data_IF_442492254951
#
_entry.id   IF_442492254951
#
_cell.length_a   1.000
_cell.length_b   1.000
_cell.length_c   1.000
_cell.angle_alpha   90.00
_cell.angle_beta   90.00
_cell.angle_gamma   90.00
#
_symmetry.space_group_name_H-M   'P 1'
#
loop_
_entity.id
_entity.type
_entity.pdbx_description
1 polymer ?
#
# COMPACT_ATOMS: atom_id res chain seq x y z
N UNK A 1 -18.93 49.91 11.15
CA UNK A 1 -19.69 48.67 11.63
C UNK A 1 -19.41 47.27 10.47
N UNK A 2 -19.24 46.20 10.81
CA UNK A 2 -18.77 45.47 9.74
C UNK A 2 -19.95 44.84 9.14
N UNK A 3 -19.45 43.97 7.76
CA UNK A 3 -19.94 43.89 6.66
C UNK A 3 -20.53 42.67 6.50
N UNK A 4 -21.50 42.54 5.54
CA UNK A 4 -22.03 41.18 4.93
C UNK A 4 -21.79 41.18 3.11
N UNK A 5 -21.00 40.36 2.89
CA UNK A 5 -20.57 39.95 1.66
C UNK A 5 -20.84 38.68 1.45
N UNK A 6 -21.94 38.23 0.86
CA UNK A 6 -22.97 36.82 0.66
C UNK A 6 -21.99 36.18 -0.20
N UNK A 7 -21.01 35.32 -0.06
CA UNK A 7 -20.33 34.58 -1.05
C UNK A 7 -21.94 33.52 -1.29
N UNK A 8 -21.90 33.51 -2.94
CA UNK A 8 -22.68 32.72 -3.59
C UNK A 8 -21.90 31.46 -4.02
N UNK A 9 -22.25 30.01 -3.39
CA UNK A 9 -21.53 29.16 -3.50
C UNK A 9 -22.27 28.31 -4.60
N UNK A 10 -21.33 28.48 -5.79
CA UNK A 10 -21.99 27.84 -6.62
C UNK A 10 -21.81 26.48 -6.24
N UNK A 11 -23.08 25.80 -6.76
CA UNK A 11 -23.28 24.25 -6.12
C UNK A 11 -23.01 23.79 -7.62
N UNK A 12 -21.82 23.24 -8.47
CA UNK A 12 -21.76 22.47 -9.77
C UNK A 12 -22.62 21.13 -9.16
N UNK A 13 -23.54 20.94 -9.18
CA UNK A 13 -23.83 19.76 -8.69
C UNK A 13 -23.97 18.22 -10.36
N UNK A 14 -22.33 17.88 -10.29
CA UNK A 14 -22.56 16.76 -10.93
C UNK A 14 -23.07 15.90 -10.35
N UNK A 15 -24.08 15.30 -11.16
CA UNK A 15 -24.95 14.28 -10.57
C UNK A 15 -24.17 13.04 -10.74
N UNK A 16 -22.99 12.36 -9.57
CA UNK A 16 -22.48 11.18 -9.58
C UNK A 16 -23.51 10.45 -9.11
N UNK A 17 -23.90 9.54 -9.80
CA UNK A 17 -24.48 8.15 -9.25
C UNK A 17 -23.81 7.64 -8.82
N UNK A 18 -24.28 8.04 -7.54
CA UNK A 18 -22.99 7.47 -6.40
C UNK A 18 -23.86 6.12 -5.77
N UNK A 19 -23.60 4.60 -6.56
CA UNK A 19 -23.68 3.66 -6.39
C UNK A 19 -23.90 3.27 -4.81
N UNK A 20 -24.88 3.05 -4.22
CA UNK A 20 -25.05 2.97 -2.77
C UNK A 20 -24.19 1.78 -2.72
N UNK A 21 -23.05 2.03 -1.15
CA UNK A 21 -22.64 0.45 -1.42
C UNK A 21 -23.80 -0.53 -0.88
N UNK A 22 -23.17 -1.64 -1.21
CA UNK A 22 -23.92 -3.06 -0.90
C UNK A 22 -23.29 -3.35 0.57
N UNK A 23 -24.02 -3.33 1.87
CA UNK A 23 -22.92 -3.92 3.10
C UNK A 23 -24.40 -4.68 3.92
N UNK A 24 -23.05 -5.79 3.57
CA UNK A 24 -23.36 -7.52 3.67
C UNK A 24 -23.02 -7.12 5.65
N UNK A 25 -24.01 -7.27 6.67
CA UNK A 25 -23.80 -7.36 8.42
C UNK A 25 -23.38 -8.54 8.71
N UNK A 26 -22.71 -8.95 10.31
CA UNK A 26 -21.85 -9.73 10.33
C UNK A 26 -22.94 -11.16 10.83
N UNK A 27 -24.26 -10.92 10.91
CA UNK A 27 -25.32 -11.54 11.44
C UNK A 27 -26.25 -12.34 9.95
N UNK A 28 -25.61 -11.68 8.63
CA UNK A 28 -25.81 -12.18 7.06
C UNK A 28 -24.68 -13.58 6.99
N UNK A 29 -25.13 -15.09 6.27
CA UNK A 29 -24.42 -16.06 5.84
C UNK A 29 -25.37 -15.88 4.38
N UNK A 30 -24.49 -15.42 3.53
CA UNK A 30 -24.87 -16.15 2.27
C UNK A 30 -23.94 -17.60 1.61
N UNK A 31 -24.85 -18.54 0.93
CA UNK A 31 -24.57 -19.59 0.08
C UNK A 31 -24.70 -19.47 -1.42
N UNK A 32 -24.02 -19.25 -2.02
CA UNK A 32 -24.39 -19.87 -3.14
C UNK A 32 -23.41 -18.61 -4.43
N UNK A 33 -24.14 -17.75 -5.63
CA UNK A 33 -23.58 -17.19 -6.09
C UNK A 33 -24.14 -15.28 -6.17
N UNK A 34 -23.21 -14.75 -5.48
CA UNK A 34 -23.05 -13.13 -5.79
C UNK A 34 -22.54 -12.50 -6.30
N UNK A 35 -23.22 -11.20 -7.22
CA UNK A 35 -23.09 -10.60 -8.51
C UNK A 35 -23.15 -9.34 -8.36
N UNK A 36 -22.48 -8.29 -8.24
CA UNK A 36 -22.95 -6.52 -8.14
C UNK A 36 -21.95 -5.72 -8.35
N UNK A 37 -22.44 -4.52 -9.38
CA UNK A 37 -21.92 -4.09 -10.06
C UNK A 37 -21.21 -2.75 -9.82
N UNK A 38 -21.32 -2.76 -8.41
CA UNK A 38 -21.01 -1.52 -7.42
C UNK A 38 -19.65 -1.87 -6.18
N UNK A 39 -19.87 -1.64 -5.19
CA UNK A 39 -19.38 -0.80 -3.91
C UNK A 39 -19.72 -2.24 -3.30
N UNK A 40 -19.22 -3.70 -2.63
CA UNK A 40 -19.68 -4.18 -1.43
C UNK A 40 -19.09 -4.05 -0.31
N UNK A 41 -19.34 -4.18 1.07
CA UNK A 41 -18.21 -4.38 2.08
C UNK A 41 -19.86 -5.51 2.53
N UNK A 42 -18.64 -6.48 3.03
CA UNK A 42 -19.01 -7.86 3.87
C UNK A 42 -18.15 -7.63 4.93
N UNK A 43 -19.11 -7.85 5.84
CA UNK A 43 -19.08 -8.21 7.55
C UNK A 43 -19.01 -9.68 8.06
N UNK A 44 -19.81 -10.66 7.01
CA UNK A 44 -20.19 -11.65 7.83
C UNK A 44 -20.00 -13.16 7.03
N UNK A 45 -20.36 -13.89 6.75
CA UNK A 45 -20.19 -15.20 6.42
C UNK A 45 -20.16 -15.09 4.49
N UNK A 46 -19.03 -15.45 4.24
CA UNK A 46 -19.93 -15.99 2.33
C UNK A 46 -19.52 -17.66 2.06
N UNK A 47 -20.36 -18.26 1.43
CA UNK A 47 -19.78 -19.89 0.91
C UNK A 47 -20.28 -19.66 -0.25
N UNK A 48 -18.98 -19.72 -1.35
CA UNK A 48 -19.26 -19.71 -2.74
C UNK A 48 -18.59 -19.02 -4.09
N UNK A 49 -19.22 -17.99 -5.02
CA UNK A 49 -18.83 -17.43 -5.76
C UNK A 49 -19.07 -15.81 -5.64
N UNK A 50 -18.21 -15.16 -5.62
CA UNK A 50 -18.51 -13.55 -5.53
C UNK A 50 -17.85 -12.67 -7.11
N UNK A 51 -19.05 -12.00 -7.38
CA UNK A 51 -18.51 -10.77 -8.43
C UNK A 51 -18.99 -9.21 -8.26
N UNK A 52 -17.95 -8.91 -8.30
CA UNK A 52 -17.93 -7.46 -7.88
C UNK A 52 -17.10 -6.65 -8.00
N UNK A 53 -17.59 -5.42 -8.80
CA UNK A 53 -16.91 -4.32 -9.21
C UNK A 53 -15.21 -3.76 -8.37
N UNK A 54 -16.18 -3.60 -6.78
CA UNK A 54 -15.16 -3.25 -5.71
C UNK A 54 -15.69 -3.99 -4.33
N UNK A 55 -14.46 -4.61 -3.74
CA UNK A 55 -14.94 -5.49 -2.85
C UNK A 55 -14.34 -4.88 -1.18
N UNK A 56 -14.74 -5.16 -0.33
CA UNK A 56 -14.42 -4.56 1.00
C UNK A 56 -14.43 -5.54 1.75
N UNK A 57 -14.00 -6.88 2.32
CA UNK A 57 -14.60 -7.81 3.45
C UNK A 57 -13.63 -6.98 4.75
N UNK A 58 -14.63 -6.46 5.16
CA UNK A 58 -14.36 -5.78 6.62
C UNK A 58 -13.56 -7.17 7.85
N UNK A 59 -13.25 -7.04 8.34
CA UNK A 59 -12.47 -8.01 9.97
C UNK A 59 -12.84 -8.62 10.35
N UNK A 60 -14.48 -8.81 10.55
CA UNK A 60 -15.15 -10.06 10.80
C UNK A 60 -15.89 -10.83 9.67
N UNK A 61 -14.80 -10.60 8.26
CA UNK A 61 -15.67 -10.95 7.10
C UNK A 61 -14.85 -12.51 6.55
N UNK A 62 -15.74 -13.58 6.66
CA UNK A 62 -15.07 -15.16 6.21
C UNK A 62 -15.47 -15.08 5.15
N UNK A 63 -14.89 -15.80 4.03
CA UNK A 63 -14.82 -15.83 2.48
C UNK A 63 -14.23 -17.31 2.43
N UNK A 64 -15.38 -18.20 1.70
CA UNK A 64 -15.13 -19.39 1.50
C UNK A 64 -15.67 -19.57 0.22
N UNK A 65 -14.59 -19.71 -0.70
CA UNK A 65 -15.07 -19.89 -2.37
C UNK A 65 -14.20 -19.38 -3.12
N UNK A 66 -14.91 -18.78 -4.49
CA UNK A 66 -13.64 -18.13 -5.25
C UNK A 66 -14.43 -16.49 -5.28
N UNK A 67 -13.78 -15.30 -5.33
CA UNK A 67 -14.01 -13.97 -5.51
C UNK A 67 -13.58 -13.86 -6.85
N UNK A 68 -14.17 -12.92 -7.38
CA UNK A 68 -13.95 -11.94 -8.33
C UNK A 68 -14.14 -10.42 -8.57
N UNK A 69 -12.78 -9.97 -8.87
CA UNK A 69 -13.29 -8.28 -8.49
C UNK A 69 -12.31 -7.58 -8.78
N UNK A 70 -12.67 -6.03 -9.50
CA UNK A 70 -11.26 -5.32 -9.90
C UNK A 70 -10.66 -5.28 -8.83
N UNK A 71 -11.53 -4.41 -7.82
CA UNK A 71 -10.18 -4.44 -6.82
C UNK A 71 -10.80 -4.31 -5.37
N UNK A 72 -10.06 -5.60 -4.54
CA UNK A 72 -10.14 -6.16 -3.41
C UNK A 72 -9.61 -5.39 -2.30
N UNK A 73 -9.83 -5.10 -1.00
CA UNK A 73 -9.81 -4.74 0.34
C UNK A 73 -10.06 -5.45 1.46
N UNK A 74 -8.97 -6.39 1.86
CA UNK A 74 -9.16 -8.11 2.80
C UNK A 74 -8.76 -7.39 4.23
N UNK A 75 -9.73 -7.66 5.43
CA UNK A 75 -9.09 -7.12 6.60
C UNK A 75 -9.22 -8.39 7.48
N UNK A 76 -10.27 -9.20 7.30
CA UNK A 76 -11.13 -10.65 7.58
C UNK A 76 -9.81 -11.49 7.08
N UNK A 77 -10.51 -13.09 6.70
CA UNK A 77 -10.71 -14.65 6.57
C UNK A 77 -10.74 -14.79 5.08
N UNK A 78 -9.66 -15.13 4.22
CA UNK A 78 -10.55 -15.58 2.72
C UNK A 78 -9.90 -16.69 2.74
N UNK A 79 -10.81 -17.89 2.18
CA UNK A 79 -10.11 -19.42 1.96
C UNK A 79 -10.82 -19.84 0.33
N UNK A 80 -9.27 -19.98 -0.80
CA UNK A 80 -10.04 -20.48 -1.55
C UNK A 80 -8.92 -19.52 -2.66
N UNK A 81 -9.61 -19.26 -4.01
CA UNK A 81 -9.46 -19.06 -4.66
C UNK A 81 -9.47 -17.28 -5.05
N UNK A 82 -8.47 -16.54 -5.12
CA UNK A 82 -8.96 -15.08 -5.15
C UNK A 82 -8.38 -14.53 -6.46
N UNK A 83 -9.61 -14.09 -7.13
CA UNK A 83 -9.05 -13.32 -8.80
C UNK A 83 -9.36 -11.71 -8.35
N UNK A 84 -8.27 -10.85 -8.55
CA UNK A 84 -8.48 -9.39 -8.78
C UNK A 84 -7.08 -8.62 -9.24
N UNK A 85 -7.55 -8.02 -9.91
CA UNK A 85 -6.63 -6.66 -10.59
C UNK A 85 -5.98 -6.16 -9.60
N UNK A 86 -6.64 -5.57 -8.68
CA UNK A 86 -5.90 -5.19 -7.25
C UNK A 86 -6.18 -5.39 -6.53
N UNK A 87 -5.14 -6.08 -5.09
CA UNK A 87 -4.94 -6.49 -3.98
C UNK A 87 -4.81 -6.52 -3.05
N UNK A 88 -5.30 -5.16 -1.72
CA UNK A 88 -4.66 -4.79 -0.86
C UNK A 88 -5.23 -5.69 0.69
N UNK A 89 -4.48 -5.68 1.22
CA UNK A 89 -3.77 -6.84 2.68
C UNK A 89 -3.81 -5.89 3.37
N UNK A 90 -4.62 -5.30 4.14
CA UNK A 90 -5.15 -4.58 5.63
C UNK A 90 -4.25 -5.45 6.81
N UNK A 91 -3.94 -4.68 7.60
CA UNK A 91 -3.19 -5.42 8.98
C UNK A 91 -4.30 -6.56 9.28
N UNK A 92 -3.67 -7.87 9.29
CA UNK A 92 -3.88 -8.59 10.67
C UNK A 92 -5.16 -9.28 9.57
N UNK A 93 -5.01 -9.28 8.25
CA UNK A 93 -5.62 -10.36 7.35
C UNK A 93 -5.55 -11.64 7.15
N UNK A 94 -6.25 -12.34 6.91
CA UNK A 94 -5.66 -14.20 6.60
C UNK A 94 -6.14 -14.46 5.30
N UNK A 95 -5.33 -15.22 4.72
CA UNK A 95 -5.74 -15.29 3.30
C UNK A 95 -4.69 -16.73 2.91
N UNK A 96 -5.55 -17.75 2.95
CA UNK A 96 -5.57 -19.17 2.55
C UNK A 96 -5.78 -19.70 1.48
N UNK A 97 -4.84 -19.64 0.36
CA UNK A 97 -5.20 -20.40 -0.62
C UNK A 97 -4.31 -19.45 -2.06
N UNK A 98 -4.99 -19.75 -3.34
CA UNK A 98 -4.19 -18.93 -4.56
C UNK A 98 -5.17 -17.53 -4.61
N UNK A 99 -3.88 -16.98 -5.24
CA UNK A 99 -4.60 -15.46 -5.29
C UNK A 99 -3.84 -15.05 -6.54
N UNK A 100 -4.30 -14.71 -7.78
CA UNK A 100 -4.36 -14.22 -9.03
C UNK A 100 -4.33 -12.58 -8.93
N UNK A 101 -3.27 -11.90 -9.11
CA UNK A 101 -3.78 -10.46 -9.28
C UNK A 101 -2.53 -9.70 -9.77
N UNK A 102 -2.77 -8.49 -10.43
CA UNK A 102 -1.76 -7.65 -11.32
C UNK A 102 -1.26 -7.11 -10.03
N UNK A 103 -1.76 -6.20 -9.06
CA UNK A 103 -1.09 -5.27 -8.20
C UNK A 103 -1.47 -5.24 -6.97
N UNK A 104 -0.46 -6.07 -6.37
CA UNK A 104 -0.50 -5.99 -4.55
C UNK A 104 0.03 -5.75 -3.64
N UNK A 105 -0.85 -4.80 -2.53
CA UNK A 105 -0.39 -4.21 -1.47
C UNK A 105 -0.68 -5.26 -0.31
N UNK A 106 0.37 -4.71 0.36
CA UNK A 106 0.28 -5.74 1.88
C UNK A 106 0.59 -4.82 2.89
N UNK A 107 0.12 -4.61 4.07
CA UNK A 107 0.12 -3.88 5.08
C UNK A 107 0.34 -4.49 6.36
N UNK A 108 1.37 -4.14 7.56
CA UNK A 108 2.27 -4.82 8.18
C UNK A 108 1.12 -5.79 8.86
N UNK A 109 1.80 -6.84 9.71
CA UNK A 109 0.68 -7.73 10.17
C UNK A 109 -0.28 -9.04 9.18
N UNK A 110 -0.07 -8.54 8.74
CA UNK A 110 -1.06 -9.49 6.97
C UNK A 110 -0.50 -10.85 6.89
N UNK A 111 -1.41 -12.00 7.37
CA UNK A 111 -0.81 -13.36 6.91
C UNK A 111 -1.35 -14.24 5.48
N UNK A 112 -0.81 -14.37 4.67
CA UNK A 112 -1.17 -15.30 3.68
C UNK A 112 -0.12 -16.38 3.69
N UNK A 113 -1.51 -17.48 2.97
CA UNK A 113 -0.59 -19.27 3.11
C UNK A 113 -1.46 -19.41 1.88
N UNK A 114 -0.20 -19.84 0.67
CA UNK A 114 -0.53 -20.09 -0.47
C UNK A 114 -0.29 -19.82 -1.40
N UNK A 115 -0.57 -19.55 -2.38
CA UNK A 115 0.09 -19.95 -3.82
C UNK A 115 0.10 -18.15 -4.20
N UNK A 116 0.89 -17.36 -4.15
CA UNK A 116 0.37 -15.76 -5.47
C UNK A 116 1.16 -15.98 -6.83
N UNK A 117 0.23 -15.68 -7.93
CA UNK A 117 0.37 -15.27 -9.49
C UNK A 117 0.22 -14.15 -9.54
N UNK A 118 0.99 -14.06 -10.35
CA UNK A 118 1.30 -12.60 -10.85
C UNK A 118 0.14 -12.66 -12.76
N UNK A 119 -1.01 -12.09 -13.15
CA UNK A 119 -1.64 -12.73 -13.79
C UNK A 119 -0.65 -11.31 -15.37
N UNK A 120 0.15 -10.56 -15.21
CA UNK A 120 0.99 -9.93 -16.43
C UNK A 120 2.44 -10.09 -16.01
N UNK A 121 3.06 -10.09 -16.91
CA UNK A 121 4.73 -10.05 -16.76
C UNK A 121 4.96 -8.31 -17.41
N UNK A 122 4.81 -7.60 -16.50
CA UNK A 122 5.10 -5.77 -16.54
C UNK A 122 6.33 -6.28 -16.12
N UNK A 123 7.12 -5.74 -16.71
CA UNK A 123 8.72 -5.69 -15.77
C UNK A 123 8.43 -4.57 -15.06
N UNK A 124 8.45 -4.78 -13.98
CA UNK A 124 8.73 -3.28 -13.24
C UNK A 124 9.87 -3.00 -12.45
N UNK A 125 10.17 -2.13 -13.00
CA UNK A 125 11.41 -1.01 -13.04
C UNK A 125 11.74 -1.15 -10.80
N UNK A 126 12.67 -1.38 -10.74
CA UNK A 126 13.47 -1.44 -9.81
C UNK A 126 12.59 -0.06 -8.67
N UNK A 127 12.01 0.12 -7.71
CA UNK A 127 11.44 1.22 -7.08
C UNK A 127 12.57 1.15 -6.10
N UNK A 128 14.34 1.77 -6.39
CA UNK A 128 15.00 2.06 -5.76
C UNK A 128 14.97 1.71 -4.32
N UNK A 129 15.25 1.09 -3.33
CA UNK A 129 15.52 1.00 -2.32
C UNK A 129 16.65 2.46 -1.85
N UNK A 130 16.24 3.31 -1.04
CA UNK A 130 16.94 4.32 -0.60
C UNK A 130 17.74 3.88 0.23
N UNK A 131 19.06 3.74 -0.29
CA UNK A 131 20.29 3.71 0.15
C UNK A 131 20.99 4.69 1.04
N UNK A 132 20.86 5.04 2.12
CA UNK A 132 21.63 6.33 2.58
C UNK A 132 23.05 6.81 1.55
N UNK A 133 23.06 7.67 1.33
CA UNK A 133 24.37 8.12 1.21
C UNK A 133 25.47 8.24 1.60
N UNK A 134 26.44 7.68 1.66
CA UNK A 134 27.89 7.67 2.14
C UNK A 134 28.18 8.93 1.08
N UNK A 135 28.25 10.30 1.52
CA UNK A 135 29.04 11.22 1.32
C UNK A 135 30.17 11.37 2.12
N UNK A 136 31.29 10.44 1.67
CA UNK A 136 32.51 10.54 2.28
C UNK A 136 33.47 11.37 1.11
N UNK A 137 34.50 12.33 1.28
CA UNK A 137 35.74 13.07 0.74
C UNK A 137 35.24 14.66 0.23
N UNK A 138 35.21 15.26 1.26
CA UNK A 138 35.30 16.99 0.74
C UNK A 138 36.51 17.21 1.52
N UNK A 139 37.66 16.58 0.67
CA UNK A 139 39.41 17.15 0.81
C UNK A 139 39.59 18.41 -0.15
N UNK A 140 40.46 19.67 0.82
CA UNK A 140 40.83 20.90 0.38
C UNK A 140 39.62 22.14 0.11
N UNK A 141 39.70 22.97 1.04
CA UNK A 141 40.24 24.42 0.64
C UNK A 141 40.90 24.72 1.90
N UNK A 142 42.31 24.23 2.65
CA UNK A 142 43.66 24.96 2.68
C UNK A 142 42.64 27.22 3.09
N UNK A 143 42.38 27.59 4.66
CA UNK A 143 43.38 28.57 4.80
C UNK A 143 42.57 29.05 6.32
N UNK A 144 43.45 28.74 6.75
CA UNK A 144 43.69 29.44 8.36
C UNK A 144 44.98 29.40 8.58
N UNK A 145 45.60 30.93 8.38
CA UNK A 145 47.08 31.31 9.33
C UNK A 145 46.78 31.22 10.45
N UNK A 146 48.36 31.56 11.46
CA UNK A 146 48.27 31.50 12.69
C UNK A 146 47.85 30.16 13.36
N UNK A 147 49.09 29.47 14.03
CA UNK A 147 49.57 29.01 15.19
C UNK A 147 51.17 28.32 14.74
N UNK A 148 52.00 29.20 14.75
CA UNK A 148 53.15 28.83 14.99
C UNK A 148 53.42 28.27 16.43
N UNK A 149 53.80 27.07 16.68
CA UNK A 149 54.79 26.68 17.45
C UNK A 149 56.12 25.22 17.20
N UNK A 150 57.46 25.62 17.45
CA UNK A 150 57.96 25.03 17.19
C UNK A 150 58.14 23.71 17.23
N UNK A 151 58.69 22.94 16.24
CA UNK A 151 59.95 21.49 16.69
C UNK A 151 60.75 21.50 15.72
N UNK A 152 61.94 21.54 17.23
CA UNK A 152 63.46 21.50 16.76
C UNK A 152 63.68 20.14 15.93
N UNK A 153 64.04 19.89 14.19
CA UNK A 153 64.78 19.08 14.36
C UNK A 153 66.19 19.19 13.67
N UNK A 154 66.85 18.66 14.57
CA UNK A 154 68.79 18.40 13.84
C UNK A 154 68.99 18.03 13.09
N UNK A 155 69.29 18.61 12.15
CA UNK A 155 70.32 17.88 11.24
C UNK A 155 71.59 19.25 11.01
N UNK A 156 72.51 18.38 12.10
CA UNK A 156 73.90 18.17 11.91
C UNK A 156 73.65 18.01 10.24
N UNK A 157 75.44 18.42 9.56
CA UNK A 157 76.45 18.99 10.02
C UNK A 157 77.24 19.85 8.86
N UNK A 158 78.38 20.36 9.15
CA UNK A 158 79.07 21.72 8.20
C UNK A 158 80.24 20.99 6.90
N UNK A 159 79.46 22.09 5.88
CA UNK A 159 80.47 21.47 4.54
C UNK A 159 81.86 22.74 5.36
N UNK A 160 82.66 21.65 5.01
CA UNK A 160 84.23 21.79 4.45
C UNK A 160 85.64 21.14 5.13
#
# INVERSE_FOLDING_TARGET
MFGKNKQAKTDSSIKRVSHTPSIISNDVRITGSLVSQGEVQLDGRIDGDIKAEHLVIGSSGVVEGVVEASSVVVKGKIIGSLNASEVKIENNAHVLGDIFHDTLSIEAGAIIEGSLKQRFEKEVIEHAKDKPKPVNDVKAIVDNEDSGLSFVNKSSTAKS
#
